data_IF_772767306261
#
_entry.id   IF_772767306261
#
_cell.length_a   1.000
_cell.length_b   1.000
_cell.length_c   1.000
_cell.angle_alpha   90.00
_cell.angle_beta   90.00
_cell.angle_gamma   90.00
#
_symmetry.space_group_name_H-M   'P 1'
#
loop_
_entity.id
_entity.type
_entity.pdbx_description
1 polymer ?
#
# COMPACT_ATOMS: atom_id res chain seq x y z
N UNK A 1 -13.21 -2.27 -11.55
CA UNK A 1 -14.53 -1.51 -10.76
C UNK A 1 -14.41 -0.24 -10.33
N UNK A 2 -13.38 0.97 -9.62
CA UNK A 2 -14.40 2.23 -10.03
C UNK A 2 -14.43 2.76 -11.16
N UNK A 3 -14.08 2.64 -12.20
CA UNK A 3 -14.67 3.09 -13.41
C UNK A 3 -16.19 2.76 -13.84
N UNK A 4 -16.74 1.35 -12.87
CA UNK A 4 -17.75 0.54 -13.42
C UNK A 4 -19.01 2.10 -12.67
N UNK A 5 -18.34 2.40 -11.62
CA UNK A 5 -18.87 3.15 -10.28
C UNK A 5 -19.45 4.23 -10.51
N UNK A 6 -17.69 4.69 -11.55
CA UNK A 6 -17.96 6.76 -11.95
C UNK A 6 -18.95 6.16 -13.44
N UNK A 7 -19.52 5.31 -14.08
CA UNK A 7 -19.85 5.68 -15.58
C UNK A 7 -21.72 5.04 -14.59
N UNK A 8 -21.31 5.11 -13.56
CA UNK A 8 -23.45 4.45 -13.42
C UNK A 8 -23.83 2.97 -13.62
N UNK A 9 -22.78 2.26 -14.33
CA UNK A 9 -22.65 1.53 -15.01
C UNK A 9 -22.98 -0.31 -13.56
N UNK A 10 -22.15 0.13 -12.85
CA UNK A 10 -22.42 -0.38 -11.20
C UNK A 10 -23.91 -0.72 -10.52
N UNK A 11 -25.06 0.98 -11.04
CA UNK A 11 -26.31 1.19 -10.30
C UNK A 11 -26.86 0.97 -11.38
N UNK A 12 -26.88 0.22 -12.73
CA UNK A 12 -27.71 0.46 -13.88
C UNK A 12 -28.63 -0.19 -13.31
N UNK A 13 -28.83 -1.72 -13.14
CA UNK A 13 -30.07 -2.63 -12.47
C UNK A 13 -30.67 -1.45 -11.74
N UNK A 14 -30.54 -1.26 -10.84
CA UNK A 14 -31.18 -0.99 -9.34
C UNK A 14 -32.05 0.53 -9.73
N UNK A 15 -31.25 1.14 -10.93
CA UNK A 15 -32.13 2.44 -11.53
C UNK A 15 -32.93 2.00 -12.35
N UNK A 16 -32.93 0.94 -13.16
CA UNK A 16 -34.35 0.27 -13.70
C UNK A 16 -35.38 0.06 -12.74
N UNK A 17 -35.30 0.55 -11.31
CA UNK A 17 -36.38 0.40 -10.19
C UNK A 17 -36.57 1.21 -9.45
N UNK A 18 -35.82 2.44 -9.96
CA UNK A 18 -35.96 3.85 -8.90
C UNK A 18 -35.63 4.73 -9.71
N UNK A 19 -36.97 5.71 -9.42
CA UNK A 19 -37.15 7.29 -10.34
C UNK A 19 -36.45 7.97 -10.62
N UNK A 20 -35.08 7.84 -10.47
CA UNK A 20 -34.13 8.44 -10.21
C UNK A 20 -33.58 9.24 -11.22
N UNK A 21 -33.34 10.80 -11.55
CA UNK A 21 -32.80 11.94 -12.32
C UNK A 21 -31.29 11.35 -12.60
N UNK A 22 -30.87 11.77 -14.03
CA UNK A 22 -30.16 11.65 -14.25
C UNK A 22 -28.74 12.61 -13.57
N UNK A 23 -27.41 12.40 -13.25
CA UNK A 23 -26.22 12.76 -12.72
C UNK A 23 -26.03 14.41 -13.18
N UNK A 24 -25.80 14.61 -12.04
CA UNK A 24 -25.70 16.50 -12.11
C UNK A 24 -24.42 16.58 -12.60
N UNK A 25 -23.68 17.57 -12.96
CA UNK A 25 -22.47 17.55 -13.60
C UNK A 25 -22.05 18.67 -13.02
N UNK A 26 -21.24 19.00 -11.89
CA UNK A 26 -20.54 20.02 -11.23
C UNK A 26 -18.61 19.68 -11.18
N UNK A 27 -18.60 21.25 -9.81
CA UNK A 27 -17.22 20.34 -9.93
C UNK A 27 -16.50 19.98 -8.68
N UNK A 28 -15.62 19.69 -8.25
CA UNK A 28 -15.26 19.38 -7.03
C UNK A 28 -15.18 20.10 -6.22
N UNK A 29 -14.92 21.38 -6.17
CA UNK A 29 -15.42 23.08 -6.04
C UNK A 29 -16.57 23.14 -5.35
N UNK A 30 -17.49 22.60 -5.87
CA UNK A 30 -19.09 22.43 -6.02
C UNK A 30 -18.91 21.76 -4.40
N UNK A 31 -18.53 20.48 -4.22
CA UNK A 31 -18.68 19.36 -3.33
C UNK A 31 -17.93 20.17 -1.62
N UNK A 32 -16.59 21.41 -2.03
CA UNK A 32 -15.78 21.62 -0.85
C UNK A 32 -16.23 22.76 -0.03
N UNK A 33 -16.42 22.80 0.78
CA UNK A 33 -16.73 23.67 1.60
C UNK A 33 -15.66 24.78 2.10
N UNK A 34 -14.48 24.02 2.53
CA UNK A 34 -12.99 24.68 2.84
C UNK A 34 -11.88 24.30 2.45
N UNK A 35 -10.38 24.37 2.10
CA UNK A 35 -9.48 23.94 1.75
C UNK A 35 -8.64 24.31 2.40
N UNK A 36 -7.51 23.92 3.08
CA UNK A 36 -6.50 23.49 3.99
C UNK A 36 -5.08 23.43 3.50
N UNK A 37 -3.93 23.93 3.63
CA UNK A 37 -2.71 23.61 3.43
C UNK A 37 -2.34 23.24 4.73
N UNK A 38 -1.10 22.32 4.76
CA UNK A 38 -0.25 22.25 5.93
C UNK A 38 0.83 23.56 6.17
N UNK A 39 2.11 22.87 6.51
CA UNK A 39 3.13 23.65 6.15
C UNK A 39 4.50 22.96 5.76
N UNK A 40 5.76 23.89 5.53
CA UNK A 40 6.87 23.15 5.22
C UNK A 40 7.84 23.40 6.54
N UNK A 41 8.31 22.26 7.06
CA UNK A 41 9.17 22.45 8.55
C UNK A 41 10.23 21.46 8.75
N UNK A 42 11.70 21.57 8.58
CA UNK A 42 12.58 20.63 8.83
C UNK A 42 12.46 20.23 10.35
N UNK A 43 12.26 19.07 10.06
CA UNK A 43 11.51 17.95 11.38
C UNK A 43 12.73 16.55 10.89
N UNK A 44 12.72 16.16 12.30
CA UNK A 44 13.49 14.78 12.31
C UNK A 44 12.99 13.83 11.57
N UNK A 45 14.00 12.94 11.10
CA UNK A 45 13.09 11.55 9.77
C UNK A 45 12.65 10.45 10.81
N UNK A 46 12.15 10.90 11.86
CA UNK A 46 11.56 9.58 12.72
C UNK A 46 10.20 10.45 12.86
N UNK A 47 9.15 9.04 12.94
CA UNK A 47 7.94 9.41 13.78
C UNK A 47 7.75 9.52 14.94
N UNK A 48 6.62 10.56 15.21
CA UNK A 48 6.65 11.27 16.81
C UNK A 48 6.34 9.97 17.94
N UNK A 49 6.95 9.83 18.93
CA UNK A 49 6.41 8.95 20.34
C UNK A 49 5.42 9.74 21.20
N UNK A 50 5.23 8.70 22.01
CA UNK A 50 4.13 9.39 22.72
C UNK A 50 4.42 10.51 23.60
N UNK A 51 3.43 11.46 23.38
CA UNK A 51 3.59 13.35 23.68
C UNK A 51 4.62 13.86 22.71
N UNK A 52 4.73 13.37 22.25
CA UNK A 52 5.68 14.07 20.84
C UNK A 52 5.08 14.55 19.88
N UNK A 53 5.06 15.59 18.94
CA UNK A 53 4.05 16.19 18.28
C UNK A 53 4.75 16.27 16.55
N UNK A 54 4.23 15.90 15.37
CA UNK A 54 4.55 15.63 14.30
C UNK A 54 4.14 16.40 13.00
N UNK A 55 4.56 15.69 11.88
CA UNK A 55 4.17 16.10 10.67
C UNK A 55 4.01 15.40 9.54
N UNK A 56 2.87 15.23 8.82
CA UNK A 56 2.83 14.10 7.79
C UNK A 56 3.89 14.32 6.68
N UNK A 57 4.36 13.25 6.47
CA UNK A 57 5.16 12.97 5.39
C UNK A 57 3.80 13.15 4.00
N UNK A 58 4.14 13.37 2.37
CA UNK A 58 3.78 13.07 1.55
C UNK A 58 2.83 11.51 1.39
N UNK A 59 3.87 10.58 1.92
CA UNK A 59 3.72 9.22 1.77
C UNK A 59 2.41 8.83 2.52
N UNK A 60 2.17 9.26 3.70
CA UNK A 60 0.84 9.45 4.58
C UNK A 60 -0.77 9.01 3.71
N UNK A 61 0.15 10.10 2.73
CA UNK A 61 -1.45 9.67 1.72
C UNK A 61 -1.55 9.34 0.29
N UNK A 62 -0.27 8.45 0.31
CA UNK A 62 0.19 7.66 -1.33
C UNK A 62 -0.62 6.90 -1.56
N UNK A 63 -0.67 5.62 -0.25
CA UNK A 63 -0.99 4.60 -0.90
C UNK A 63 -2.75 4.21 -0.85
N UNK A 64 -3.90 4.98 -1.00
CA UNK A 64 -4.84 4.85 -0.78
C UNK A 64 -5.30 4.89 0.10
N UNK A 65 -4.92 4.75 1.79
CA UNK A 65 -5.30 4.30 2.53
C UNK A 65 -4.23 5.82 3.57
N UNK A 66 -4.46 6.09 4.57
CA UNK A 66 -3.76 6.95 5.51
C UNK A 66 -3.14 6.46 6.94
N UNK A 67 -1.77 6.71 6.22
CA UNK A 67 -0.74 6.11 7.20
C UNK A 67 0.28 6.66 8.48
N UNK A 68 0.02 7.25 9.85
CA UNK A 68 0.46 7.85 10.50
C UNK A 68 1.85 7.51 10.62
N UNK A 69 2.24 5.84 9.96
CA UNK A 69 3.60 6.16 10.22
C UNK A 69 4.41 6.92 9.31
N UNK A 70 3.98 7.37 7.99
CA UNK A 70 4.84 8.03 7.14
C UNK A 70 4.72 9.69 7.58
N UNK A 71 5.66 9.62 8.79
CA UNK A 71 5.63 11.16 9.67
C UNK A 71 6.92 11.48 9.80
N UNK A 72 7.18 12.68 10.19
CA UNK A 72 8.05 13.31 10.77
C UNK A 72 7.85 13.60 12.32
N UNK A 73 8.87 13.85 13.22
CA UNK A 73 8.75 14.82 14.60
C UNK A 73 9.20 16.13 14.59
N UNK A 74 8.68 17.16 14.98
CA UNK A 74 8.87 18.07 15.14
C UNK A 74 9.77 18.60 15.92
N UNK A 75 11.00 19.47 15.59
CA UNK A 75 12.33 19.77 16.63
C UNK A 75 11.94 20.09 17.90
N UNK A 76 10.40 20.77 17.66
CA UNK A 76 9.62 21.95 19.05
C UNK A 76 8.18 21.62 19.11
N UNK A 77 7.53 21.41 19.90
CA UNK A 77 6.26 20.98 20.25
C UNK A 77 5.27 22.28 20.23
N UNK A 78 6.29 23.64 20.18
CA UNK A 78 5.59 25.22 20.29
C UNK A 78 5.31 25.11 18.34
N UNK A 79 5.95 24.65 17.42
CA UNK A 79 5.65 24.92 16.08
C UNK A 79 4.52 24.00 15.97
N UNK A 80 3.97 23.09 16.46
CA UNK A 80 2.74 22.88 16.36
C UNK A 80 1.70 23.69 15.86
N UNK A 81 0.53 23.06 15.18
CA UNK A 81 -0.47 23.87 14.71
C UNK A 81 -1.98 23.57 15.00
N UNK A 82 -2.66 23.64 16.20
CA UNK A 82 -3.70 22.82 16.04
C UNK A 82 -4.66 23.07 15.22
N UNK A 83 -4.61 24.18 14.44
CA UNK A 83 -5.66 24.39 13.58
C UNK A 83 -5.56 23.53 12.50
N UNK A 84 -3.93 22.67 12.32
CA UNK A 84 -3.67 21.64 10.88
C UNK A 84 -4.06 20.42 11.68
N UNK A 85 -4.06 20.03 12.86
CA UNK A 85 -4.08 18.65 13.89
C UNK A 85 -4.64 17.95 12.66
N UNK A 86 -4.53 16.10 12.17
CA UNK A 86 -5.15 15.48 11.66
C UNK A 86 -6.32 14.67 12.71
N UNK A 87 -7.40 14.67 11.93
CA UNK A 87 -8.36 14.25 12.79
C UNK A 87 -9.40 12.70 11.97
N UNK A 88 -9.96 11.83 12.67
CA UNK A 88 -10.87 11.01 12.02
C UNK A 88 -11.90 11.41 10.79
N UNK A 89 -12.38 11.44 9.63
CA UNK A 89 -12.75 12.12 9.05
C UNK A 89 -12.30 12.78 7.89
N UNK A 90 -11.42 13.23 7.99
CA UNK A 90 -10.41 14.36 7.55
C UNK A 90 -9.95 13.83 6.05
N UNK A 91 -10.46 14.33 4.76
CA UNK A 91 -10.34 14.42 3.41
C UNK A 91 -8.88 14.43 3.10
N UNK A 92 -8.44 14.37 3.05
CA UNK A 92 -6.68 14.79 2.39
C UNK A 92 -6.12 13.89 1.20
N UNK A 93 -5.94 14.74 0.57
CA UNK A 93 -5.11 14.83 -1.11
C UNK A 93 -3.80 14.76 -1.10
N UNK A 94 -2.75 14.20 -1.65
CA UNK A 94 -1.66 15.02 -2.08
C UNK A 94 -1.49 15.97 -3.12
N UNK A 95 -0.89 17.00 -2.68
CA UNK A 95 -1.00 18.12 -3.70
C UNK A 95 0.63 17.96 -4.82
N UNK A 96 1.35 16.70 -4.63
CA UNK A 96 2.53 17.27 -4.76
C UNK A 96 2.98 15.19 -5.12
N UNK A 97 3.85 14.97 -6.24
CA UNK A 97 4.51 13.68 -6.10
C UNK A 97 4.39 12.90 -7.49
N UNK A 98 5.03 11.76 -7.25
CA UNK A 98 4.91 11.47 -8.76
C UNK A 98 3.33 11.28 -9.36
N UNK A 99 3.50 11.89 -11.36
CA UNK A 99 2.41 11.75 -11.63
C UNK A 99 1.58 10.75 -11.87
N UNK A 100 1.76 9.60 -11.50
CA UNK A 100 1.08 8.25 -10.98
C UNK A 100 0.51 8.48 -9.65
N UNK A 101 0.72 8.99 -9.10
CA UNK A 101 0.46 9.03 -7.49
C UNK A 101 -0.12 10.54 -6.86
N UNK A 102 0.43 11.46 -7.91
CA UNK A 102 -0.30 12.46 -7.71
C UNK A 102 -1.93 12.74 -7.30
N UNK A 103 -2.17 13.54 -6.60
CA UNK A 103 -3.98 13.67 -6.06
C UNK A 103 -4.52 12.67 -5.49
N UNK A 104 -3.76 11.51 -5.30
CA UNK A 104 -4.22 10.67 -4.71
C UNK A 104 -5.01 10.81 -2.94
N UNK A 105 -6.25 10.77 -3.03
CA UNK A 105 -7.33 11.04 -1.75
C UNK A 105 -7.15 9.89 -0.90
N UNK A 106 -7.34 10.39 0.24
CA UNK A 106 -7.77 9.25 1.49
C UNK A 106 -8.35 10.21 2.51
N UNK A 107 -9.48 8.80 3.35
CA UNK A 107 -10.04 9.46 4.35
C UNK A 107 -9.65 8.91 5.45
N UNK A 108 -9.44 9.31 6.53
CA UNK A 108 -8.62 9.18 7.75
C UNK A 108 -9.82 8.45 8.91
N UNK A 109 -9.23 7.39 8.66
CA UNK A 109 -10.37 6.56 9.77
C UNK A 109 -9.55 6.30 11.23
N UNK A 110 -8.25 6.94 11.38
CA UNK A 110 -7.93 6.07 12.46
C UNK A 110 -6.49 7.24 12.83
N UNK A 111 -6.63 7.60 14.33
CA UNK A 111 -5.68 8.89 14.44
C UNK A 111 -4.62 8.52 15.71
N UNK A 112 -3.71 8.22 16.15
CA UNK A 112 -3.12 7.73 17.50
C UNK A 112 -2.12 8.67 17.75
N UNK A 113 -1.15 9.12 16.82
CA UNK A 113 -0.34 10.49 16.85
C UNK A 113 -0.87 11.75 16.98
N UNK A 114 -0.11 12.56 17.16
CA UNK A 114 -0.52 13.97 17.12
C UNK A 114 0.21 14.62 16.20
N UNK A 115 -0.25 14.57 15.12
CA UNK A 115 -0.10 14.39 13.09
C UNK A 115 -0.84 16.20 13.19
N UNK A 116 -0.45 16.69 12.40
CA UNK A 116 -0.48 18.04 11.49
C UNK A 116 -0.40 18.33 10.33
N UNK A 117 -1.01 18.41 9.15
CA UNK A 117 -0.72 18.98 7.96
C UNK A 117 0.56 19.30 7.01
N UNK A 118 1.53 18.72 6.53
CA UNK A 118 2.39 19.49 5.64
C UNK A 118 2.06 20.13 4.56
N UNK A 119 2.91 20.70 3.75
CA UNK A 119 2.32 21.67 2.44
C UNK A 119 2.05 20.88 1.51
N UNK A 120 2.98 19.67 1.31
CA UNK A 120 2.40 18.46 0.06
C UNK A 120 1.32 17.88 0.47
N UNK A 121 0.24 18.32 1.19
CA UNK A 121 -0.96 17.72 1.46
C UNK A 121 -2.60 18.61 2.13
N UNK A 122 -2.96 18.42 1.22
CA UNK A 122 -4.51 19.79 1.05
C UNK A 122 -5.69 18.62 2.08
N UNK A 123 -5.87 19.46 2.46
CA UNK A 123 -7.55 18.70 3.18
C UNK A 123 -8.54 20.04 2.81
N UNK A 124 -9.65 18.52 2.24
CA UNK A 124 -10.70 19.65 1.82
C UNK A 124 -12.06 19.37 3.03
N UNK A 125 -12.20 20.14 3.74
CA UNK A 125 -13.65 19.80 4.31
C UNK A 125 -14.73 19.97 2.81
N UNK A 126 -15.87 18.72 3.68
CA UNK A 126 -16.36 18.19 2.78
C UNK A 126 -17.47 17.64 3.81
N UNK A 127 -19.38 17.32 3.14
CA UNK A 127 -20.13 16.65 3.76
C UNK A 127 -19.84 15.42 3.58
N UNK A 128 -19.85 14.15 4.59
CA UNK A 128 -19.48 12.50 4.98
C UNK A 128 -19.79 12.13 3.46
N UNK A 129 -21.06 12.02 3.15
CA UNK A 129 -21.88 11.75 2.08
C UNK A 129 -20.71 11.85 0.52
N UNK A 130 -20.42 12.85 0.21
CA UNK A 130 -19.62 13.49 -0.58
C UNK A 130 -17.58 13.31 -0.66
N UNK A 131 -17.47 13.22 0.41
CA UNK A 131 -16.54 12.17 0.81
C UNK A 131 -16.07 10.99 -0.07
N UNK A 132 -16.68 10.41 0.28
CA UNK A 132 -17.23 9.18 0.12
C UNK A 132 -17.02 8.74 -1.66
N UNK A 133 -18.19 9.87 -2.17
CA UNK A 133 -18.69 9.88 -3.60
C UNK A 133 -17.11 10.42 -3.96
N UNK A 134 -16.42 11.84 -3.82
CA UNK A 134 -15.04 12.10 -4.08
C UNK A 134 -14.27 10.97 -4.30
N UNK A 135 -13.72 10.15 -2.86
CA UNK A 135 -12.88 8.96 -3.04
C UNK A 135 -12.98 8.45 -4.21
N UNK A 136 -14.07 7.81 -4.35
CA UNK A 136 -13.99 6.73 -5.58
C UNK A 136 -14.16 7.33 -7.17
N UNK A 137 -14.38 8.46 -7.52
CA UNK A 137 -14.13 9.14 -8.14
C UNK A 137 -13.15 9.82 -8.73
N UNK A 138 -12.13 10.42 -7.65
CA UNK A 138 -10.57 10.63 -7.82
C UNK A 138 -9.96 9.68 -7.85
N UNK A 139 -10.17 8.44 -7.82
CA UNK A 139 -9.37 7.44 -8.05
C UNK A 139 -9.43 6.74 -9.54
N UNK A 140 -10.84 6.65 -9.57
CA UNK A 140 -11.30 6.49 -10.94
C UNK A 140 -10.31 6.83 -12.22
N UNK A 141 -10.37 5.93 -13.29
CA UNK A 141 -9.05 6.49 -14.64
C UNK A 141 -9.85 7.84 -15.26
N UNK A 142 -11.21 8.12 -15.07
CA UNK A 142 -11.53 9.76 -15.31
C UNK A 142 -11.11 10.83 -13.95
N UNK A 143 -11.35 10.60 -12.99
CA UNK A 143 -10.42 11.30 -12.12
C UNK A 143 -9.14 11.08 -12.15
N UNK A 144 -8.17 10.67 -12.76
CA UNK A 144 -6.95 10.03 -12.70
C UNK A 144 -6.41 11.22 -13.66
N UNK A 145 -7.13 11.10 -14.47
CA UNK A 145 -7.08 11.71 -16.24
C UNK A 145 -6.87 13.01 -15.81
N UNK A 146 -7.94 13.55 -15.44
CA UNK A 146 -8.40 15.42 -14.63
C UNK A 146 -7.40 15.59 -13.88
N UNK A 147 -6.90 15.25 -12.91
CA UNK A 147 -5.60 14.97 -12.54
C UNK A 147 -4.07 15.51 -12.96
N UNK A 148 -3.82 14.16 -14.04
CA UNK A 148 -2.83 14.46 -14.06
C UNK A 148 -2.63 15.15 -15.71
N UNK A 149 -4.05 15.51 -16.23
CA UNK A 149 -3.97 16.80 -17.22
C UNK A 149 -3.86 18.22 -16.63
N UNK A 150 -4.47 18.70 -15.64
CA UNK A 150 -4.20 19.55 -14.30
C UNK A 150 -2.82 19.77 -13.74
N UNK A 151 -2.03 18.74 -13.74
CA UNK A 151 -0.95 18.99 -13.15
C UNK A 151 0.13 19.66 -13.83
N UNK A 152 1.17 20.30 -12.88
CA UNK A 152 2.71 21.46 -13.19
C UNK A 152 3.31 20.93 -12.64
N UNK A 153 4.46 21.33 -13.46
CA UNK A 153 6.06 21.03 -13.05
C UNK A 153 6.83 20.05 -14.04
N UNK A 154 7.86 20.19 -14.27
CA UNK A 154 8.52 19.75 -15.53
C UNK A 154 9.54 18.32 -15.22
N UNK A 155 9.69 17.71 -13.75
CA UNK A 155 10.38 16.60 -13.97
C UNK A 155 9.04 15.44 -13.65
N UNK A 156 9.29 14.46 -13.93
CA UNK A 156 8.13 13.58 -13.83
C UNK A 156 7.91 12.89 -12.45
N UNK A 157 9.17 13.00 -11.26
CA UNK A 157 9.62 12.23 -10.23
C UNK A 157 9.29 13.54 -9.63
N UNK A 158 8.14 14.53 -9.51
CA UNK A 158 7.54 15.64 -8.99
C UNK A 158 6.89 16.53 -9.66
N UNK A 159 5.69 16.08 -9.70
CA UNK A 159 4.39 16.68 -10.44
C UNK A 159 3.61 17.28 -9.01
N UNK A 160 2.95 18.50 -9.46
CA UNK A 160 2.21 19.53 -8.44
C UNK A 160 0.60 19.53 -8.94
N UNK A 161 -0.13 19.59 -8.10
CA UNK A 161 -1.31 20.38 -8.99
C UNK A 161 -1.88 21.67 -7.81
N UNK A 162 -2.33 22.57 -8.28
CA UNK A 162 -2.84 24.11 -7.93
C UNK A 162 -4.19 23.57 -6.61
N UNK A 163 -4.40 24.41 -5.96
CA UNK A 163 -6.33 24.28 -5.25
C UNK A 163 -7.07 24.75 -5.89
N UNK A 164 -6.61 26.04 -7.47
CA UNK A 164 -8.00 26.45 -7.97
C UNK A 164 -7.45 25.32 -9.01
N UNK A 165 -6.97 24.21 -9.57
CA UNK A 165 -7.12 23.43 -10.33
C UNK A 165 -7.76 22.07 -10.00
N UNK A 166 -7.23 22.00 -9.00
CA UNK A 166 -7.97 20.73 -8.22
C UNK A 166 -9.32 21.05 -7.89
N UNK A 167 -9.76 21.97 -7.41
CA UNK A 167 -11.51 22.74 -6.80
C UNK A 167 -12.16 22.72 -8.26
N UNK A 168 -11.18 22.80 -9.55
CA UNK A 168 -12.11 22.99 -11.06
C UNK A 168 -11.67 21.86 -11.73
N UNK A 169 -11.56 20.10 -11.34
CA UNK A 169 -12.19 18.90 -11.89
C UNK A 169 -13.71 19.01 -11.89
N UNK A 170 -14.35 18.76 -12.96
CA UNK A 170 -15.49 17.99 -13.39
C UNK A 170 -15.73 16.77 -12.97
N UNK A 171 -16.56 16.49 -12.10
CA UNK A 171 -17.17 15.06 -11.31
C UNK A 171 -18.43 15.27 -11.62
N UNK A 172 -19.18 14.19 -12.60
CA UNK A 172 -21.20 13.61 -12.28
C UNK A 172 -21.06 13.43 -10.80
N UNK A 173 -22.14 13.90 -10.03
CA UNK A 173 -23.10 13.79 -9.03
C UNK A 173 -24.67 12.75 -9.17
N UNK A 174 -24.16 11.39 -8.43
CA UNK A 174 -25.40 11.07 -8.01
C UNK A 174 -26.01 11.46 -7.15
N UNK A 175 -27.88 11.19 -7.23
CA UNK A 175 -28.27 11.07 -6.30
C UNK A 175 -27.92 10.79 -5.14
N UNK A 176 -28.34 11.16 -3.74
CA UNK A 176 -27.73 10.46 -2.48
C UNK A 176 -27.69 9.37 -2.56
N UNK A 177 -29.21 8.74 -3.07
CA UNK A 177 -29.76 7.61 -2.58
C UNK A 177 -28.33 6.39 -3.52
N UNK A 178 -28.57 7.29 -4.95
CA UNK A 178 -27.32 6.28 -5.52
C UNK A 178 -26.23 6.10 -5.15
N UNK A 179 -25.67 7.42 -4.39
CA UNK A 179 -24.14 7.65 -4.08
C UNK A 179 -24.31 6.41 -2.65
N UNK A 180 -25.24 6.52 -1.87
CA UNK A 180 -25.47 4.81 -0.82
C UNK A 180 -25.01 3.95 -1.46
N UNK A 181 -25.77 3.52 -2.61
CA UNK A 181 -25.54 1.94 -3.49
C UNK A 181 -24.17 1.66 -3.99
N UNK A 182 -23.56 3.01 -4.63
CA UNK A 182 -22.28 2.68 -5.17
C UNK A 182 -21.18 2.68 -4.04
N UNK A 183 -21.42 3.28 -2.96
CA UNK A 183 -20.25 3.02 -2.06
C UNK A 183 -20.48 1.27 -1.49
N UNK A 184 -21.76 1.35 -1.17
CA UNK A 184 -22.23 -0.01 -0.65
C UNK A 184 -21.80 -1.23 -1.66
N UNK A 185 -21.83 -1.24 -3.45
CA UNK A 185 -21.37 -1.98 -4.43
C UNK A 185 -19.87 -1.81 -4.25
N UNK A 186 -19.03 -0.34 -4.02
CA UNK A 186 -17.23 -0.50 -3.94
C UNK A 186 -17.06 -1.13 -2.60
N UNK A 187 -17.38 -1.03 -1.74
CA UNK A 187 -17.31 -1.34 -0.28
C UNK A 187 -17.17 -3.17 -0.13
N UNK A 188 -18.52 -3.52 -0.96
CA UNK A 188 -18.77 -5.23 -1.10
C UNK A 188 -17.53 -6.03 -1.89
N UNK A 189 -17.16 -5.16 -2.72
CA UNK A 189 -16.21 -5.61 -4.27
C UNK A 189 -14.71 -5.66 -3.77
N UNK A 190 -14.08 -4.00 -2.70
CA UNK A 190 -12.92 -4.29 -2.18
C UNK A 190 -13.15 -5.60 -0.77
N UNK A 191 -13.63 -5.42 0.13
CA UNK A 191 -13.53 -6.36 0.98
C UNK A 191 -13.66 -7.98 0.38
N UNK A 192 -14.12 -8.00 -0.33
CA UNK A 192 -14.07 -9.40 -1.68
C UNK A 192 -12.71 -9.19 -2.23
N UNK A 193 -11.99 -8.29 -2.75
CA UNK A 193 -10.41 -8.29 -3.06
C UNK A 193 -9.37 -8.90 -2.06
N UNK A 194 -10.09 -8.06 -0.83
CA UNK A 194 -8.68 -8.17 0.17
C UNK A 194 -9.20 -9.68 1.04
N UNK A 195 -10.09 -10.65 0.92
CA UNK A 195 -10.46 -11.58 1.40
C UNK A 195 -9.32 -12.84 0.35
N UNK A 196 -9.28 -12.72 -0.93
CA UNK A 196 -8.49 -13.13 -2.23
C UNK A 196 -7.17 -12.93 -1.58
N UNK A 197 -7.08 -11.82 -1.76
CA UNK A 197 -5.12 -11.31 -1.45
C UNK A 197 -5.14 -12.28 0.31
N UNK A 198 -5.57 -12.42 1.14
CA UNK A 198 -5.38 -13.01 2.72
C UNK A 198 -5.23 -14.37 2.08
N UNK A 199 -6.51 -15.18 1.16
CA UNK A 199 -6.08 -16.37 0.89
C UNK A 199 -5.03 -16.90 0.04
N UNK A 200 -4.48 -16.27 -0.67
CA UNK A 200 -3.22 -16.00 -1.60
C UNK A 200 -2.30 -16.31 -0.89
N UNK A 201 -1.99 -15.19 0.30
CA UNK A 201 -0.99 -15.18 1.52
C UNK A 201 -1.35 -16.37 2.09
N UNK A 202 -1.87 -17.35 2.48
CA UNK A 202 -1.96 -18.48 3.13
C UNK A 202 -1.73 -19.48 2.64
N UNK A 203 -1.94 -19.85 1.40
CA UNK A 203 -1.73 -20.52 0.44
C UNK A 203 -0.19 -20.38 0.23
N UNK A 204 0.50 -19.01 0.08
CA UNK A 204 2.03 -19.65 -0.10
C UNK A 204 2.68 -19.53 1.55
N UNK A 205 2.14 -19.21 2.29
CA UNK A 205 2.76 -19.46 3.90
C UNK A 205 2.42 -20.96 3.78
N UNK A 206 1.52 -22.07 3.68
CA UNK A 206 1.34 -23.14 3.51
C UNK A 206 2.66 -24.20 2.48
N UNK A 207 2.18 -23.44 1.83
CA UNK A 207 3.61 -24.04 0.42
C UNK A 207 5.05 -24.22 1.01
N UNK A 208 5.26 -23.11 1.83
CA UNK A 208 6.92 -22.60 1.90
C UNK A 208 7.12 -23.25 2.88
N UNK A 209 6.30 -23.79 4.14
CA UNK A 209 6.20 -24.83 5.26
C UNK A 209 6.15 -26.41 5.33
N UNK A 210 5.18 -26.80 3.77
CA UNK A 210 5.54 -27.51 3.44
C UNK A 210 6.57 -28.27 2.97
N UNK A 211 7.42 -27.28 1.96
CA UNK A 211 8.71 -27.42 1.26
C UNK A 211 9.91 -27.58 2.40
N UNK A 212 9.44 -26.65 3.49
CA UNK A 212 10.62 -26.78 4.39
C UNK A 212 10.14 -28.36 5.47
N UNK A 213 9.17 -28.95 5.59
CA UNK A 213 9.02 -30.15 5.98
C UNK A 213 9.75 -30.98 5.24
N UNK A 214 9.11 -30.96 3.55
CA UNK A 214 9.66 -32.47 2.92
C UNK A 214 11.13 -32.42 3.00
N UNK A 215 11.71 -31.22 2.82
CA UNK A 215 13.23 -30.91 2.52
C UNK A 215 13.93 -31.66 4.17
N UNK A 216 13.00 -31.28 5.19
CA UNK A 216 13.92 -31.70 6.37
C UNK A 216 13.48 -33.20 6.60
N UNK A 217 12.40 -33.90 6.16
CA UNK A 217 11.90 -35.14 5.91
C UNK A 217 13.25 -36.14 5.23
N UNK A 218 13.14 -35.13 3.68
CA UNK A 218 14.74 -35.96 3.08
C UNK A 218 16.00 -36.03 3.66
N UNK A 219 16.27 -34.77 4.18
CA UNK A 219 17.75 -35.03 4.89
C UNK A 219 17.91 -35.79 5.95
N UNK A 220 16.78 -36.15 6.78
CA UNK A 220 16.57 -37.12 7.65
C UNK A 220 16.23 -38.63 6.97
N UNK A 221 16.31 -38.31 6.29
CA UNK A 221 16.19 -40.14 5.19
C UNK A 221 15.01 -40.84 5.42
N UNK A 222 13.63 -39.98 5.86
CA UNK A 222 12.80 -40.43 6.00
C UNK A 222 12.17 -41.11 4.72
N UNK A 223 11.94 -40.89 4.16
CA UNK A 223 11.22 -41.06 2.82
C UNK A 223 12.06 -42.16 1.86
N UNK A 224 13.59 -42.45 2.37
CA UNK A 224 14.14 -43.59 1.94
C UNK A 224 14.38 -44.83 3.08
N UNK A 225 13.67 -44.80 3.84
CA UNK A 225 13.63 -45.55 5.34
C UNK A 225 13.23 -46.81 5.14
N UNK A 226 12.13 -47.21 4.46
CA UNK A 226 11.39 -47.59 4.51
C UNK A 226 12.18 -49.06 2.83
N UNK A 227 12.83 -48.08 1.57
CA UNK A 227 13.59 -48.91 0.80
C UNK A 227 15.26 -49.44 1.36
N UNK A 228 15.65 -48.63 2.69
CA UNK A 228 16.89 -49.19 3.31
C UNK A 228 16.64 -50.14 4.42
N UNK A 229 15.47 -50.46 4.51
CA UNK A 229 15.38 -51.46 5.35
C UNK A 229 14.92 -52.64 4.42
N UNK A 230 14.65 -52.81 3.55
CA UNK A 230 14.06 -53.95 2.58
C UNK A 230 15.66 -54.01 1.49
N UNK A 231 16.70 -53.20 1.25
CA UNK A 231 17.93 -53.13 0.69
C UNK A 231 19.28 -53.45 1.43
N UNK A 232 19.03 -54.18 2.65
CA UNK A 232 20.47 -53.44 3.52
C UNK A 232 21.77 -53.93 3.29
N UNK A 233 21.60 -54.90 2.11
CA UNK A 233 22.90 -55.39 1.85
C UNK A 233 23.86 -54.51 0.41
N UNK A 234 23.34 -53.20 0.34
CA UNK A 234 23.37 -52.48 -0.70
C UNK A 234 23.84 -51.38 -0.28
N UNK A 235 23.78 -50.60 1.31
CA UNK A 235 24.09 -50.00 2.17
C UNK A 235 24.74 -50.42 3.70
N UNK A 236 25.42 -51.72 3.63
CA UNK A 236 26.27 -52.24 4.60
C UNK A 236 27.68 -52.65 4.39
N UNK A 237 28.30 -53.20 4.96
CA UNK A 237 29.85 -53.36 4.67
C UNK A 237 30.50 -52.00 3.79
N UNK A 238 31.37 -52.77 2.53
CA UNK A 238 31.88 -51.79 2.18
C UNK A 238 31.09 -50.45 1.57
N UNK A 239 30.13 -51.11 1.45
CA UNK A 239 29.05 -49.79 0.80
C UNK A 239 28.33 -49.14 2.11
N UNK A 240 28.45 -49.21 3.19
CA UNK A 240 28.16 -48.06 4.47
C UNK A 240 28.93 -46.59 4.10
N UNK A 241 27.93 -46.06 4.39
CA UNK A 241 28.31 -44.18 5.08
C UNK A 241 29.60 -43.99 5.91
N UNK A 242 29.66 -45.10 6.24
CA UNK A 242 31.08 -44.92 7.38
C UNK A 242 32.33 -45.35 6.66
N UNK A 243 32.12 -46.26 5.70
CA UNK A 243 32.88 -46.80 5.08
C UNK A 243 33.80 -45.84 4.08
N UNK A 244 32.74 -45.20 3.19
CA UNK A 244 32.82 -43.89 2.40
C UNK A 244 33.03 -43.30 2.98
N UNK A 245 32.85 -42.41 4.43
CA UNK A 245 33.35 -41.32 5.16
C UNK A 245 34.98 -41.70 5.52
N UNK A 246 35.60 -42.43 5.51
CA UNK A 246 36.61 -43.29 5.93
C UNK A 246 37.16 -42.76 4.60
N UNK A 247 37.43 -43.57 3.57
CA UNK A 247 37.70 -43.33 2.31
C UNK A 247 38.05 -41.64 1.43
N UNK A 248 37.03 -40.98 2.06
CA UNK A 248 36.89 -39.50 2.08
C UNK A 248 37.95 -39.03 2.80
N UNK A 249 37.86 -39.61 3.91
CA UNK A 249 38.85 -38.86 4.90
C UNK A 249 40.61 -39.14 4.26
N UNK A 250 40.63 -40.37 3.97
CA UNK A 250 41.60 -40.45 3.50
C UNK A 250 42.47 -40.47 2.02
N UNK A 251 41.62 -39.94 1.15
CA UNK A 251 41.59 -39.11 -0.17
C UNK A 251 41.75 -37.73 0.16
N UNK A 252 41.70 -37.23 1.15
CA UNK A 252 41.86 -35.68 1.57
C UNK A 252 42.83 -35.29 2.08
N UNK A 253 43.56 -36.61 2.63
CA UNK A 253 44.87 -36.10 3.51
C UNK A 253 45.52 -36.27 2.65
N UNK A 254 45.71 -37.39 1.42
CA UNK A 254 46.70 -37.27 0.59
C UNK A 254 46.75 -35.90 -0.31
N UNK A 255 45.39 -35.64 -0.67
CA UNK A 255 45.03 -34.30 -1.50
C UNK A 255 45.89 -32.86 -0.64
N UNK A 256 46.96 -32.58 -1.40
CA UNK A 256 47.42 -31.16 -0.95
C UNK A 256 46.40 -30.27 -1.42
N UNK A 257 46.47 -29.35 -0.20
CA UNK A 257 45.52 -27.89 -0.15
C UNK A 257 45.60 -26.95 -1.48
N UNK A 258 44.74 -27.01 -2.00
CA UNK A 258 45.37 -25.95 -3.22
C UNK A 258 45.36 -24.81 -2.76
N UNK A 259 46.18 -24.02 -3.13
CA UNK A 259 46.74 -22.26 -2.56
C UNK A 259 45.49 -21.50 -3.10
N UNK A 260 45.16 -21.08 -1.90
CA UNK A 260 44.25 -19.94 -2.36
C UNK A 260 44.93 -18.31 -2.72
N UNK A 261 44.92 -18.13 -3.63
CA UNK A 261 45.24 -16.96 -3.84
C UNK A 261 44.83 -15.72 -3.88
N UNK A 262 44.70 -15.35 -2.40
CA UNK A 262 44.14 -13.88 -1.97
C UNK A 262 44.31 -12.65 -3.09
N UNK A 263 43.47 -11.87 -3.60
CA UNK A 263 43.42 -10.86 -4.24
C UNK A 263 43.48 -9.89 -3.54
N UNK A 264 44.41 -9.49 -3.10
CA UNK A 264 44.39 -7.67 -2.58
C UNK A 264 43.44 -6.73 -3.20
N UNK A 265 42.30 -6.52 -2.18
CA UNK A 265 41.27 -5.23 -2.97
C UNK A 265 42.54 -3.87 -2.48
N UNK A 266 42.76 -2.99 -3.72
CA UNK A 266 43.60 -2.16 -3.62
C UNK A 266 42.09 -0.72 -2.72
N UNK A 267 42.78 0.21 -1.78
CA UNK A 267 41.95 1.15 -1.14
C UNK A 267 41.59 2.22 -2.54
#
# INVERSE_FOLDING_TARGET
MLAAAVSGRLTEEWRGTSDLTGWAKITLGGLVDKIESGKNLKCIETPPNEGEFGIIKISAVTWGIYDEKQSKTLPQNSLFLETRRIKVGDFLISRANTIELLGNPVIVHKVTKNLMLSDKVLRLEMKDGDKLWANIFLRSISGRQEIQGRSTGNQMSMRNIGQKALLEIPLPKPPCEEQTEIVRHVDQLFAHADRIEQEVNQALARVNNLTQSILAKAFRGEFTEQWRKDNPELISGENSASALLERIKAERATKTPAKRTRKKATV
#
